data_IF_973071731379
#
_entry.id   IF_973071731379
#
_cell.length_a   1.000
_cell.length_b   1.000
_cell.length_c   1.000
_cell.angle_alpha   90.00
_cell.angle_beta   90.00
_cell.angle_gamma   90.00
#
_symmetry.space_group_name_H-M   'P 1'
#
loop_
_entity.id
_entity.type
_entity.pdbx_description
1 polymer ?
#
# COMPACT_ATOMS: atom_id res chain seq x y z
N UNK A 1 -2.78 -26.29 -31.75
CA UNK A 1 -3.20 -26.46 -33.13
C UNK A 1 -2.61 -27.32 -34.48
N UNK A 2 -2.03 -28.37 -34.25
CA UNK A 2 -1.20 -28.86 -34.96
C UNK A 2 -0.72 -28.28 -36.59
N UNK A 3 0.25 -26.84 -35.72
CA UNK A 3 0.34 -26.69 -36.84
C UNK A 3 -0.02 -25.60 -37.82
N UNK A 4 -1.41 -25.55 -37.67
CA UNK A 4 -2.16 -24.76 -38.92
C UNK A 4 -1.73 -23.06 -38.85
N UNK A 5 -1.55 -22.48 -37.52
CA UNK A 5 -1.34 -21.26 -37.43
C UNK A 5 0.11 -20.81 -36.73
N UNK A 6 0.44 -19.40 -37.06
CA UNK A 6 1.80 -19.15 -36.34
C UNK A 6 1.04 -17.62 -35.71
N UNK A 7 1.81 -17.56 -34.56
CA UNK A 7 1.30 -15.90 -34.20
C UNK A 7 2.74 -14.90 -34.90
N UNK A 8 2.87 -13.96 -35.23
CA UNK A 8 3.46 -12.78 -35.61
C UNK A 8 3.47 -11.49 -34.25
N UNK A 9 4.79 -11.65 -33.47
CA UNK A 9 4.11 -10.92 -32.09
C UNK A 9 5.46 -9.08 -32.63
N UNK A 10 4.95 -8.34 -31.90
CA UNK A 10 6.18 -7.19 -32.37
C UNK A 10 6.33 -5.95 -30.82
N UNK A 11 7.36 -6.18 -30.44
CA UNK A 11 7.77 -5.70 -29.43
C UNK A 11 8.30 -4.45 -29.65
N UNK A 12 8.29 -3.36 -28.99
CA UNK A 12 8.71 -2.07 -30.09
C UNK A 12 9.66 -1.96 -28.27
N UNK A 13 10.89 -1.18 -28.27
CA UNK A 13 11.62 -0.48 -27.18
C UNK A 13 11.05 0.16 -26.43
N UNK A 14 9.84 1.39 -26.80
CA UNK A 14 8.94 2.22 -26.33
C UNK A 14 8.01 1.38 -25.44
N UNK A 15 8.06 -0.06 -25.38
CA UNK A 15 7.15 -0.97 -24.34
C UNK A 15 5.45 -1.36 -25.28
N UNK A 16 5.37 -0.74 -26.22
CA UNK A 16 4.26 -1.29 -27.43
C UNK A 16 4.06 -2.29 -27.77
N UNK A 17 3.53 -3.05 -27.69
CA UNK A 17 2.92 -4.94 -28.28
C UNK A 17 1.98 -4.69 -29.11
N UNK A 18 1.93 -5.40 -30.32
CA UNK A 18 1.72 -5.66 -31.00
C UNK A 18 1.22 -7.31 -31.57
N UNK A 19 0.43 -7.51 -32.33
CA UNK A 19 0.53 -9.15 -32.38
C UNK A 19 -0.68 -9.41 -33.73
N UNK A 20 -0.28 -10.20 -34.82
CA UNK A 20 -1.01 -11.23 -35.39
C UNK A 20 -0.94 -12.85 -35.63
N UNK A 21 -1.82 -13.46 -35.93
CA UNK A 21 -2.13 -14.41 -36.14
C UNK A 21 -2.16 -15.06 -37.49
N UNK A 22 -1.86 -15.99 -38.25
CA UNK A 22 -1.27 -16.06 -39.74
C UNK A 22 -1.70 -17.84 -39.89
N UNK A 23 -2.95 -17.74 -40.78
CA UNK A 23 -3.18 -19.53 -41.09
C UNK A 23 -2.14 -19.58 -42.68
N UNK A 24 -1.63 -20.71 -41.83
CA UNK A 24 -0.45 -21.77 -42.64
C UNK A 24 -0.63 -21.81 -43.85
N UNK A 25 -2.38 -21.95 -44.39
CA UNK A 25 -2.53 -22.43 -45.15
C UNK A 25 -2.97 -21.76 -46.18
N UNK A 26 -3.02 -20.62 -46.19
CA UNK A 26 -3.15 -18.77 -46.81
C UNK A 26 -2.25 -18.49 -46.85
N UNK A 27 -1.60 -18.12 -45.86
CA UNK A 27 -0.28 -17.14 -45.54
C UNK A 27 -0.95 -15.91 -44.93
N UNK A 28 -1.81 -15.63 -44.78
CA UNK A 28 -3.15 -14.73 -44.63
C UNK A 28 -3.60 -14.38 -42.97
N UNK A 29 -3.80 -13.27 -42.71
CA UNK A 29 -3.80 -12.99 -41.53
C UNK A 29 -5.49 -13.58 -41.51
N UNK A 30 -5.48 -14.42 -40.00
CA UNK A 30 -6.70 -15.10 -39.43
C UNK A 30 -7.59 -13.73 -39.31
N UNK A 31 -8.28 -12.97 -39.57
CA UNK A 31 -9.16 -11.52 -39.53
C UNK A 31 -10.22 -12.79 -38.69
N UNK A 32 -10.82 -13.32 -38.97
CA UNK A 32 -12.14 -13.86 -37.81
C UNK A 32 -11.76 -13.93 -36.03
N UNK A 33 -10.37 -13.98 -36.14
CA UNK A 33 -10.09 -13.24 -34.45
C UNK A 33 -10.60 -12.10 -33.97
N UNK A 34 -10.47 -11.01 -34.68
CA UNK A 34 -11.17 -9.53 -35.00
C UNK A 34 -12.47 -9.32 -34.97
N UNK A 35 -13.47 -10.10 -34.92
CA UNK A 35 -14.60 -10.39 -35.29
C UNK A 35 -15.71 -10.04 -33.76
N UNK A 36 -16.57 -9.25 -34.21
CA UNK A 36 -17.57 -8.87 -32.96
C UNK A 36 -18.04 -10.49 -32.41
N UNK A 37 -18.24 -11.43 -33.56
CA UNK A 37 -19.00 -11.96 -33.19
C UNK A 37 -18.70 -13.18 -34.53
N UNK A 38 -17.89 -14.53 -33.38
CA UNK A 38 -17.15 -15.77 -34.27
C UNK A 38 -17.69 -17.54 -33.81
N UNK A 39 -17.16 -18.03 -34.69
CA UNK A 39 -17.74 -19.37 -34.15
C UNK A 39 -16.26 -20.70 -33.56
N UNK A 40 -17.20 -21.58 -32.58
CA UNK A 40 -16.63 -22.09 -31.82
C UNK A 40 -14.76 -22.50 -31.99
N UNK A 41 -15.16 -22.57 -33.83
CA UNK A 41 -13.31 -22.94 -34.16
C UNK A 41 -12.43 -21.63 -33.77
N UNK A 42 -12.95 -20.22 -34.26
CA UNK A 42 -12.06 -18.88 -33.61
C UNK A 42 -11.65 -18.85 -32.46
N UNK A 43 -12.80 -19.41 -31.43
CA UNK A 43 -13.10 -19.30 -30.19
C UNK A 43 -11.69 -20.04 -29.51
N UNK A 44 -11.31 -21.51 -30.38
CA UNK A 44 -9.78 -22.19 -29.65
C UNK A 44 -8.73 -21.23 -30.18
N UNK A 45 -8.86 -20.66 -31.46
CA UNK A 45 -7.78 -20.10 -31.91
C UNK A 45 -7.72 -18.92 -31.30
N UNK A 46 -8.65 -18.35 -30.92
CA UNK A 46 -8.62 -16.56 -29.94
C UNK A 46 -7.81 -17.65 -27.95
N UNK A 47 -8.91 -18.80 -27.75
CA UNK A 47 -7.94 -19.30 -26.46
C UNK A 47 -6.16 -20.06 -26.51
N UNK A 48 -6.07 -20.31 -27.96
CA UNK A 48 -4.43 -20.82 -28.12
C UNK A 48 -3.83 -19.42 -27.77
N UNK A 49 -4.16 -18.41 -28.86
CA UNK A 49 -3.51 -17.17 -28.91
C UNK A 49 -3.12 -16.33 -27.72
N UNK A 50 -4.09 -16.79 -26.76
CA UNK A 50 -4.04 -15.44 -25.48
C UNK A 50 -3.46 -16.67 -24.44
N UNK A 51 -3.48 -17.66 -24.61
CA UNK A 51 -2.26 -18.65 -24.00
C UNK A 51 -0.64 -18.30 -24.11
N UNK A 52 -0.45 -18.36 -25.66
CA UNK A 52 0.69 -18.08 -25.72
C UNK A 52 1.07 -16.37 -25.33
N UNK A 53 0.10 -15.32 -25.56
CA UNK A 53 0.54 -14.31 -25.06
C UNK A 53 0.96 -14.26 -23.41
N UNK A 54 -0.01 -15.19 -22.61
CA UNK A 54 0.61 -15.47 -21.32
C UNK A 54 1.68 -16.09 -21.19
N UNK A 55 2.10 -16.96 -21.82
CA UNK A 55 3.38 -17.04 -21.47
C UNK A 55 4.69 -16.10 -22.11
N UNK A 56 4.15 -15.54 -23.07
CA UNK A 56 5.22 -14.46 -23.33
C UNK A 56 5.63 -13.75 -22.27
N UNK A 57 3.70 -13.06 -21.86
CA UNK A 57 4.09 -11.92 -20.66
C UNK A 57 4.82 -12.53 -19.40
N UNK A 58 4.95 -14.20 -19.19
CA UNK A 58 5.21 -14.58 -18.02
C UNK A 58 6.64 -14.60 -18.00
N UNK A 59 7.31 -15.22 -19.38
CA UNK A 59 8.54 -15.35 -19.22
C UNK A 59 9.58 -14.02 -19.88
N UNK A 60 8.72 -13.14 -20.45
CA UNK A 60 9.53 -11.72 -21.10
C UNK A 60 9.50 -10.93 -20.28
N UNK A 61 8.77 -10.66 -19.62
CA UNK A 61 8.16 -9.41 -18.95
C UNK A 61 7.90 -9.39 -17.35
N UNK A 62 8.35 -8.57 -17.12
CA UNK A 62 8.56 -8.21 -15.58
C UNK A 62 6.95 -7.37 -15.54
N UNK A 63 6.04 -7.99 -14.35
CA UNK A 63 4.77 -7.17 -14.02
C UNK A 63 5.41 -6.14 -13.16
N UNK A 64 4.83 -4.42 -13.43
CA UNK A 64 4.96 -3.34 -12.84
C UNK A 64 3.64 -3.36 -12.04
N UNK A 65 3.50 -2.95 -10.61
CA UNK A 65 2.10 -2.29 -10.14
C UNK A 65 1.61 -1.22 -10.72
N UNK A 66 2.11 -0.31 -11.26
CA UNK A 66 1.95 0.91 -11.94
C UNK A 66 1.99 1.08 -13.21
N UNK A 67 1.37 2.46 -13.86
CA UNK A 67 1.98 2.65 -15.23
C UNK A 67 3.29 3.26 -15.65
N UNK A 68 3.71 4.69 -14.49
CA UNK A 68 4.70 5.31 -14.58
C UNK A 68 5.82 4.84 -14.22
N UNK A 69 7.03 4.91 -14.49
CA UNK A 69 8.41 4.12 -14.26
C UNK A 69 8.52 4.86 -12.62
N UNK A 70 8.47 5.98 -12.71
CA UNK A 70 8.85 6.50 -10.97
C UNK A 70 7.85 5.78 -10.18
N UNK A 71 6.67 5.78 -10.38
CA UNK A 71 6.04 5.30 -9.43
C UNK A 71 6.34 3.35 -9.03
N UNK A 72 6.42 2.92 -10.39
CA UNK A 72 7.20 1.23 -9.97
C UNK A 72 8.77 1.68 -9.24
N UNK A 73 9.87 2.36 -9.64
CA UNK A 73 10.94 2.21 -8.91
C UNK A 73 10.63 2.45 -7.19
N UNK A 74 9.69 3.85 -7.35
CA UNK A 74 9.25 4.17 -5.71
C UNK A 74 8.74 2.45 -5.34
N UNK A 75 7.74 2.10 -5.47
CA UNK A 75 6.69 0.54 -5.75
C UNK A 75 8.27 -0.46 -5.30
N UNK A 76 9.42 -0.53 -5.85
CA UNK A 76 10.34 -1.45 -5.60
C UNK A 76 11.48 -0.99 -4.93
N UNK A 77 11.19 -0.13 -4.46
CA UNK A 77 11.96 0.64 -3.15
C UNK A 77 10.72 0.33 -2.05
N UNK A 78 9.87 0.88 -1.63
CA UNK A 78 9.08 0.51 -0.56
C UNK A 78 9.44 -0.98 0.19
N UNK A 79 8.93 -1.82 -0.75
CA UNK A 79 8.93 -3.47 -0.95
C UNK A 79 10.68 -4.08 -0.48
N UNK A 80 11.64 -2.93 -0.82
CA UNK A 80 13.28 -3.67 -0.71
C UNK A 80 13.11 -3.17 0.72
N UNK A 81 13.14 -1.86 1.44
CA UNK A 81 13.00 -1.07 2.54
C UNK A 81 11.84 -1.24 3.27
N UNK A 82 11.14 -1.75 3.54
CA UNK A 82 10.20 -2.09 4.75
C UNK A 82 9.45 -3.04 4.39
N UNK A 83 9.13 -3.91 3.06
CA UNK A 83 8.77 -5.14 2.86
C UNK A 83 7.15 -5.10 2.46
N UNK A 84 6.84 -3.68 2.50
CA UNK A 84 5.46 -3.38 1.98
C UNK A 84 4.90 -3.39 0.60
N UNK A 85 3.95 -3.84 0.12
CA UNK A 85 3.36 -4.56 -0.84
C UNK A 85 1.63 -3.05 -1.34
N UNK A 86 1.90 -2.88 -2.82
CA UNK A 86 0.67 -2.10 -2.80
C UNK A 86 -0.68 -2.83 -3.12
N UNK A 87 -1.66 -2.62 -1.88
CA UNK A 87 -2.76 -2.91 -1.95
C UNK A 87 -4.03 -2.68 -3.26
N UNK A 88 -4.48 -3.58 -4.06
CA UNK A 88 -5.84 -2.60 -5.04
C UNK A 88 -6.84 -2.70 -4.10
N UNK A 89 -7.13 -2.30 -3.67
CA UNK A 89 -8.21 -2.38 -2.85
C UNK A 89 -9.78 -1.65 -3.82
N UNK A 90 -10.06 -1.15 -4.74
CA UNK A 90 -10.62 -0.42 -5.44
C UNK A 90 -11.07 -1.27 -6.65
N UNK A 91 -12.07 -2.29 -6.63
CA UNK A 91 -12.79 -2.60 -7.52
C UNK A 91 -13.24 -1.65 -9.30
N UNK A 92 -13.40 -1.02 -8.98
CA UNK A 92 -13.90 0.05 -10.06
C UNK A 92 -12.53 1.02 -10.78
N UNK A 93 -11.74 1.42 -9.60
CA UNK A 93 -10.22 1.75 -9.98
C UNK A 93 -8.91 0.83 -9.61
N UNK A 94 -8.73 0.15 -10.41
CA UNK A 94 -8.02 -1.35 -10.77
C UNK A 94 -6.80 -0.51 -10.40
N UNK A 95 -6.28 0.53 -10.73
CA UNK A 95 -4.95 1.01 -11.03
C UNK A 95 -4.50 1.80 -9.70
N UNK A 96 -5.31 2.11 -8.59
CA UNK A 96 -5.22 2.68 -7.35
C UNK A 96 -5.09 1.90 -6.37
N UNK A 97 -3.60 2.19 -5.46
CA UNK A 97 -2.97 1.06 -4.52
C UNK A 97 -2.46 2.21 -3.50
N UNK A 98 -3.17 1.32 -2.40
CA UNK A 98 -2.56 1.55 -0.87
C UNK A 98 -1.59 0.80 -0.74
N UNK A 99 -0.42 1.58 0.33
CA UNK A 99 0.54 1.26 1.13
C UNK A 99 0.20 1.85 2.52
N UNK A 100 -0.23 -0.02 3.35
CA UNK A 100 -0.23 0.17 4.51
C UNK A 100 0.71 -0.21 5.35
N UNK A 101 0.70 0.29 6.70
CA UNK A 101 1.76 0.22 7.31
C UNK A 101 1.42 -1.16 8.30
N UNK A 102 2.02 -2.25 8.61
CA UNK A 102 1.56 -3.46 8.74
C UNK A 102 0.71 -3.60 10.27
N UNK A 103 1.32 -2.86 11.04
CA UNK A 103 1.23 -3.24 12.69
C UNK A 103 -0.56 -2.27 12.70
N UNK A 104 -0.29 -1.04 12.55
CA UNK A 104 -0.98 0.16 12.49
C UNK A 104 -2.37 0.01 11.72
N UNK A 105 -2.35 -0.75 10.55
CA UNK A 105 -3.63 -1.20 9.51
C UNK A 105 -3.94 -0.11 9.11
N UNK A 106 -3.01 1.12 9.07
CA UNK A 106 -2.97 2.51 8.30
C UNK A 106 -2.76 2.67 7.41
N UNK A 107 -2.61 3.78 6.32
CA UNK A 107 -2.45 3.50 5.01
C UNK A 107 -1.28 5.07 5.55
N UNK A 108 0.07 4.97 4.84
CA UNK A 108 0.69 6.16 4.71
C UNK A 108 0.82 6.69 3.02
N UNK A 109 0.62 5.67 2.25
CA UNK A 109 0.57 6.17 1.05
C UNK A 109 -0.42 5.79 -0.07
N UNK A 110 -0.84 6.71 -0.68
CA UNK A 110 -2.14 5.98 -1.97
C UNK A 110 -1.84 6.38 -3.31
N UNK A 111 -1.40 5.68 -4.17
CA UNK A 111 -1.08 5.78 -5.36
C UNK A 111 -2.22 6.03 -6.38
N UNK A 112 -2.62 6.86 -6.94
CA UNK A 112 -3.87 7.23 -7.70
C UNK A 112 -3.61 7.33 -9.04
N UNK A 113 -4.18 7.29 -10.59
CA UNK A 113 -4.04 8.11 -11.73
C UNK A 113 -5.15 8.86 -11.71
N UNK A 114 -4.43 10.40 -11.90
CA UNK A 114 -5.56 11.31 -11.98
C UNK A 114 -5.05 12.71 -12.79
N UNK A 115 -6.12 12.66 -13.65
CA UNK A 115 -5.79 14.12 -14.64
C UNK A 115 -4.77 15.05 -14.37
N UNK A 116 -3.73 15.18 -15.38
CA UNK A 116 -2.57 16.29 -14.50
C UNK A 116 -2.84 17.56 -14.38
N UNK A 117 -3.79 18.34 -14.86
CA UNK A 117 -4.63 19.16 -14.60
C UNK A 117 -4.79 19.77 -13.06
N UNK A 118 -5.74 18.37 -11.95
CA UNK A 118 -5.87 18.29 -11.13
C UNK A 118 -4.87 18.72 -10.11
N UNK A 119 -3.83 18.42 -9.95
CA UNK A 119 -2.72 18.52 -8.39
C UNK A 119 -1.63 19.97 -9.27
N UNK A 120 -2.14 20.25 -10.73
CA UNK A 120 -0.98 21.02 -10.97
C UNK A 120 -1.84 22.42 -11.07
N UNK A 121 -2.63 22.64 -11.17
CA UNK A 121 -3.66 24.21 -11.28
C UNK A 121 -3.68 24.73 -13.10
N UNK A 122 -2.69 23.88 -14.11
CA UNK A 122 -2.18 23.75 -15.49
C UNK A 122 -3.54 23.05 -15.94
N UNK A 123 -3.43 24.12 -17.21
CA UNK A 123 -4.62 23.80 -18.22
C UNK A 123 -4.22 22.44 -18.69
N UNK A 124 -5.61 21.47 -18.84
CA UNK A 124 -4.69 20.03 -19.51
C UNK A 124 -5.10 20.34 -21.34
N UNK A 125 -4.06 20.04 -22.12
CA UNK A 125 -3.90 20.21 -23.26
C UNK A 125 -5.03 18.96 -23.88
N UNK A 126 -5.34 18.11 -23.07
CA UNK A 126 -6.57 16.87 -23.87
C UNK A 126 -7.00 16.20 -22.22
N UNK A 127 -8.22 15.68 -22.15
CA UNK A 127 -9.02 14.54 -21.72
C UNK A 127 -8.12 13.62 -21.77
N UNK A 128 -7.26 13.00 -22.08
CA UNK A 128 -6.16 11.88 -21.97
C UNK A 128 -5.15 12.21 -21.04
N UNK A 129 -4.82 13.44 -20.63
CA UNK A 129 -3.73 13.67 -20.23
C UNK A 129 -3.88 13.23 -18.57
N UNK A 130 -3.27 12.15 -18.16
CA UNK A 130 -3.17 11.40 -16.77
C UNK A 130 -1.58 11.52 -16.35
N UNK A 131 -1.74 11.65 -15.28
CA UNK A 131 -0.65 11.59 -14.22
C UNK A 131 -0.31 10.77 -13.34
N UNK A 132 0.24 9.67 -12.68
CA UNK A 132 0.01 9.30 -11.33
C UNK A 132 0.54 10.43 -10.37
N UNK A 133 -0.15 9.96 -9.42
CA UNK A 133 0.45 10.80 -7.96
C UNK A 133 0.34 9.68 -6.89
N UNK A 134 1.05 9.90 -5.88
CA UNK A 134 0.92 9.59 -4.47
C UNK A 134 0.68 10.16 -3.38
N UNK A 135 -0.48 9.97 -2.89
CA UNK A 135 -0.78 11.11 -1.78
C UNK A 135 -0.27 10.26 -0.17
N UNK A 136 0.78 11.46 0.33
CA UNK A 136 1.42 11.08 1.51
C UNK A 136 1.22 11.61 2.86
N UNK A 137 0.60 10.92 3.76
CA UNK A 137 0.63 11.99 5.19
C UNK A 137 1.68 12.83 5.06
N UNK A 138 1.33 13.71 6.25
CA UNK A 138 2.51 14.83 6.09
C UNK A 138 1.68 15.53 7.12
N UNK A 139 3.40 16.16 8.92
CA UNK A 139 2.91 17.00 9.92
C UNK A 139 2.57 17.99 9.12
N UNK A 140 1.94 18.76 10.32
CA UNK A 140 1.16 20.59 10.00
C UNK A 140 2.76 21.30 10.05
N UNK A 141 3.76 20.70 10.86
CA UNK A 141 4.69 21.53 11.18
C UNK A 141 6.12 21.22 9.74
N UNK A 142 5.74 20.32 8.79
CA UNK A 142 6.50 20.39 7.65
C UNK A 142 6.36 20.69 6.15
N UNK A 143 4.77 21.18 6.32
CA UNK A 143 4.15 21.16 5.20
C UNK A 143 4.15 22.20 4.18
N UNK A 144 4.65 23.66 5.32
CA UNK A 144 4.67 24.68 3.97
C UNK A 144 6.31 24.19 3.06
N UNK A 145 6.65 23.93 4.12
CA UNK A 145 8.38 23.36 3.19
C UNK A 145 8.09 22.62 1.90
N UNK A 146 7.06 21.75 2.06
CA UNK A 146 7.05 20.40 1.17
C UNK A 146 6.26 21.29 -0.13
N UNK A 147 4.88 22.19 0.43
CA UNK A 147 4.43 22.76 -0.91
C UNK A 147 5.35 23.84 -1.43
N UNK A 148 6.28 23.79 -0.75
CA UNK A 148 7.35 24.90 -1.83
C UNK A 148 8.20 24.75 -3.10
N UNK A 149 8.08 23.00 -2.77
CA UNK A 149 8.61 21.87 -3.61
C UNK A 149 7.86 21.91 -5.40
N UNK A 150 8.37 22.02 -6.58
CA UNK A 150 7.66 21.26 -7.41
C UNK A 150 7.31 20.01 -7.33
N UNK A 151 6.32 19.51 -7.72
CA UNK A 151 5.92 18.53 -8.00
C UNK A 151 4.92 18.10 -6.84
N UNK A 152 4.82 19.32 -5.41
CA UNK A 152 4.09 18.73 -4.17
C UNK A 152 3.26 19.67 -4.27
N UNK A 153 1.90 18.83 -4.06
CA UNK A 153 0.80 19.82 -3.65
C UNK A 153 -0.34 19.27 -2.55
N UNK A 154 -0.96 20.37 -2.30
CA UNK A 154 -2.10 19.48 -1.00
C UNK A 154 -2.79 18.73 -2.03
N UNK A 155 -2.84 17.80 -1.16
CA UNK A 155 -4.32 16.21 -1.11
C UNK A 155 -5.06 16.62 -2.02
N UNK A 156 -5.77 15.93 -2.53
CA UNK A 156 -6.81 15.89 -3.21
C UNK A 156 -7.95 15.01 -2.97
N UNK A 157 -7.99 13.75 -2.73
CA UNK A 157 -9.16 12.75 -2.17
C UNK A 157 -8.71 12.79 -1.11
N UNK A 158 -7.53 13.10 0.03
CA UNK A 158 -7.56 12.40 1.53
C UNK A 158 -7.36 13.81 2.24
N UNK A 159 -8.04 14.16 3.64
CA UNK A 159 -7.53 15.20 3.94
C UNK A 159 -6.40 16.34 3.81
N UNK A 160 -6.95 17.41 3.35
CA UNK A 160 -5.82 18.16 2.82
C UNK A 160 -5.12 18.97 4.52
N UNK A 161 -5.28 18.65 5.60
CA UNK A 161 -4.82 19.31 6.43
C UNK A 161 -3.83 18.30 6.68
N UNK A 162 -3.60 16.83 6.65
CA UNK A 162 -2.61 16.14 7.06
C UNK A 162 -2.03 15.19 5.89
N UNK A 163 -2.13 15.51 4.41
CA UNK A 163 -2.21 14.45 3.41
C UNK A 163 -1.20 16.01 1.91
N UNK A 164 -0.35 15.62 1.51
CA UNK A 164 0.20 15.74 0.53
C UNK A 164 -0.15 15.45 -0.92
N UNK A 165 -0.23 15.64 -1.88
CA UNK A 165 -0.40 14.84 -3.24
C UNK A 165 0.92 15.33 -4.06
N UNK A 166 1.49 14.09 -4.43
CA UNK A 166 3.27 14.07 -5.20
C UNK A 166 2.67 13.69 -5.87
N UNK A 167 3.34 14.23 -7.36
CA UNK A 167 3.27 14.04 -9.09
C UNK A 167 4.48 12.78 -9.15
N UNK A 168 4.13 11.19 -9.76
CA UNK A 168 5.03 11.01 -10.23
C UNK A 168 5.57 11.19 -11.36
N UNK A 169 5.95 12.12 -12.10
CA UNK A 169 6.23 12.48 -13.54
C UNK A 169 7.42 12.99 -13.16
N UNK A 170 9.01 12.61 -12.30
CA UNK A 170 9.94 13.21 -12.69
C UNK A 170 10.43 14.33 -11.70
N UNK A 171 9.50 15.26 -11.42
CA UNK A 171 9.43 16.61 -10.67
C UNK A 171 10.30 16.62 -9.55
N UNK A 172 10.09 15.39 -8.68
CA UNK A 172 10.24 15.60 -7.59
C UNK A 172 11.78 14.49 -7.63
N UNK A 173 12.53 14.60 -7.29
CA UNK A 173 14.12 13.06 -7.71
C UNK A 173 13.45 12.41 -6.18
N UNK A 174 13.40 11.11 -6.78
CA UNK A 174 13.47 9.95 -5.88
C UNK A 174 13.71 9.62 -4.44
N UNK A 175 15.05 10.59 -4.49
CA UNK A 175 15.58 10.46 -2.92
C UNK A 175 14.50 11.20 -2.28
N UNK A 176 14.22 12.50 -2.61
CA UNK A 176 13.47 13.88 -1.74
C UNK A 176 11.92 12.71 -1.44
N UNK A 177 11.40 11.67 -2.49
CA UNK A 177 9.98 11.35 -2.51
C UNK A 177 10.62 10.27 -1.52
N UNK A 178 11.21 9.55 -1.54
CA UNK A 178 11.49 8.02 -0.29
C UNK A 178 11.60 8.90 1.14
N UNK A 179 11.98 9.95 1.17
CA UNK A 179 12.52 10.50 2.01
C UNK A 179 10.83 11.40 3.01
N UNK A 180 9.90 11.53 1.89
CA UNK A 180 8.51 12.04 2.01
C UNK A 180 7.97 10.62 2.55
N UNK A 181 8.05 9.25 2.05
CA UNK A 181 7.67 8.10 2.06
C UNK A 181 7.67 7.43 3.57
N UNK A 182 9.01 7.68 3.75
CA UNK A 182 9.66 7.43 5.40
C UNK A 182 9.21 8.06 6.36
N UNK A 183 9.15 9.24 6.43
CA UNK A 183 8.48 10.49 6.92
C UNK A 183 6.81 9.69 7.20
N UNK A 184 6.69 10.00 6.20
CA UNK A 184 4.84 9.35 6.00
C UNK A 184 4.26 7.96 7.07
N UNK A 185 5.00 7.31 6.89
CA UNK A 185 5.01 5.99 7.41
C UNK A 185 5.25 6.11 8.94
N UNK A 186 6.77 6.55 8.95
CA UNK A 186 6.89 6.70 9.96
C UNK A 186 6.10 7.67 11.42
N UNK A 187 5.38 8.47 11.24
CA UNK A 187 3.90 8.67 11.92
C UNK A 187 3.22 8.00 12.25
N UNK A 188 3.06 6.19 11.64
CA UNK A 188 2.75 5.81 12.29
C UNK A 188 2.91 4.83 13.09
N UNK A 189 4.30 4.25 12.85
CA UNK A 189 4.87 3.35 14.01
C UNK A 189 5.94 4.41 14.80
N UNK A 190 5.93 5.69 15.38
CA UNK A 190 6.11 6.02 16.12
C UNK A 190 5.49 5.81 17.65
N UNK A 191 6.40 5.66 18.72
CA UNK A 191 6.38 4.73 20.02
C UNK A 191 5.34 5.55 20.66
N UNK A 192 4.24 5.11 21.41
CA UNK A 192 3.10 5.75 21.90
C UNK A 192 3.25 5.55 23.01
N UNK A 193 2.83 6.68 23.74
CA UNK A 193 2.65 6.63 25.53
C UNK A 193 1.21 6.01 25.72
N UNK A 194 0.92 5.40 26.58
CA UNK A 194 -0.43 4.95 26.96
C UNK A 194 -0.62 5.42 28.64
N UNK A 195 -1.70 5.68 29.14
CA UNK A 195 -2.13 5.52 30.20
C UNK A 195 -3.04 4.18 30.63
N UNK A 196 -2.87 3.53 31.71
CA UNK A 196 -3.35 1.73 31.41
C UNK A 196 -3.68 1.98 33.16
N UNK A 197 -4.83 1.67 33.56
CA UNK A 197 -5.59 2.08 34.34
C UNK A 197 -5.45 0.39 35.58
N UNK A 198 -4.62 0.77 36.73
CA UNK A 198 -3.94 -0.08 37.67
C UNK A 198 -4.79 -0.30 38.80
N UNK A 199 -5.60 -0.98 38.94
CA UNK A 199 -6.58 -1.59 40.25
C UNK A 199 -6.03 -2.27 41.07
N UNK A 200 -5.63 -1.54 42.59
CA UNK A 200 -5.21 -2.32 43.81
C UNK A 200 -6.33 -3.33 43.70
N UNK A 201 -7.16 -3.47 43.80
CA UNK A 201 -8.30 -4.22 43.97
C UNK A 201 -7.94 -5.64 43.34
N UNK A 202 -7.83 -5.27 42.39
CA UNK A 202 -7.44 -7.20 41.32
C UNK A 202 -6.07 -7.76 41.00
N UNK A 203 -5.04 -6.31 41.24
CA UNK A 203 -3.68 -6.39 40.84
C UNK A 203 -3.04 -6.18 42.19
N UNK A 204 -2.14 -6.95 42.74
CA UNK A 204 -0.83 -6.30 43.50
C UNK A 204 -0.28 -5.55 42.76
N UNK A 205 -0.49 -4.39 42.18
CA UNK A 205 0.17 -3.28 41.44
C UNK A 205 1.69 -2.63 42.48
N UNK A 206 1.42 -2.74 43.59
CA UNK A 206 2.75 -1.78 44.37
C UNK A 206 3.82 -2.85 44.41
N UNK A 207 3.79 -3.97 44.50
CA UNK A 207 4.90 -4.93 44.89
C UNK A 207 5.29 -5.88 42.96
N UNK A 208 4.50 -5.31 42.24
CA UNK A 208 4.02 -6.10 41.03
C UNK A 208 5.86 -6.06 40.28
N UNK A 209 6.59 -5.62 40.52
CA UNK A 209 8.29 -5.31 39.91
C UNK A 209 9.22 -6.13 40.95
N UNK A 210 8.96 -6.63 42.48
CA UNK A 210 9.98 -6.63 43.45
C UNK A 210 10.51 -8.05 42.96
N UNK A 211 9.65 -9.20 42.00
CA UNK A 211 10.35 -10.39 42.16
C UNK A 211 10.32 -10.27 40.46
N UNK A 212 9.83 -9.63 39.64
CA UNK A 212 10.25 -9.67 38.31
C UNK A 212 10.29 -8.58 37.31
N UNK A 213 11.30 -8.04 36.67
CA UNK A 213 11.28 -7.06 35.70
C UNK A 213 10.13 -7.14 34.91
N UNK A 214 9.73 -7.87 34.55
CA UNK A 214 8.44 -8.11 33.35
C UNK A 214 6.97 -8.72 34.31
N UNK A 215 5.92 -7.87 33.90
CA UNK A 215 4.80 -8.38 34.24
C UNK A 215 3.28 -8.84 33.02
N UNK A 216 2.68 -9.74 33.74
CA UNK A 216 1.95 -9.58 32.36
C UNK A 216 0.57 -8.74 32.54
N UNK A 217 -0.01 -7.80 31.70
CA UNK A 217 -1.26 -6.98 31.54
C UNK A 217 -2.15 -7.42 30.82
N UNK A 218 -3.64 -6.94 30.90
CA UNK A 218 -4.42 -7.14 30.29
C UNK A 218 -4.66 -6.09 29.02
N UNK A 219 -4.51 -6.79 27.92
CA UNK A 219 -4.58 -5.34 26.40
C UNK A 219 -5.86 -4.92 26.60
N UNK A 220 -6.04 -3.83 26.58
CA UNK A 220 -7.20 -3.53 26.12
C UNK A 220 -6.87 -1.87 25.28
N UNK A 221 -5.98 -1.85 24.67
CA UNK A 221 -5.90 -0.63 23.75
C UNK A 221 -4.95 -1.18 22.55
N UNK A 222 -4.40 -0.64 21.18
CA UNK A 222 -3.59 -0.89 20.33
C UNK A 222 -2.54 -0.52 20.95
N UNK A 223 -2.11 -0.85 21.97
CA UNK A 223 -0.24 -0.78 22.51
C UNK A 223 0.10 -1.90 21.33
N UNK A 224 1.63 -1.69 20.83
CA UNK A 224 2.48 -2.26 20.65
C UNK A 224 3.93 -2.13 21.39
N UNK A 225 4.52 -3.52 20.68
CA UNK A 225 6.37 -3.63 21.32
C UNK A 225 6.77 -2.16 20.95
N UNK A 226 7.59 -1.88 22.06
CA UNK A 226 8.33 -0.55 22.06
C UNK A 226 7.80 0.63 22.89
N UNK A 227 6.36 0.44 22.41
CA UNK A 227 5.30 1.76 23.36
C UNK A 227 5.75 1.75 25.12
N UNK A 228 5.20 3.39 25.38
CA UNK A 228 5.43 3.19 26.79
C UNK A 228 4.32 3.01 27.57
N UNK A 229 4.07 2.08 28.55
CA UNK A 229 2.86 2.13 29.46
C UNK A 229 2.81 2.65 30.72
N UNK A 230 2.29 3.84 30.80
CA UNK A 230 2.14 4.69 32.37
C UNK A 230 1.10 3.72 33.06
N UNK A 231 1.44 2.96 34.44
CA UNK A 231 0.74 2.95 34.77
C UNK A 231 -0.04 3.51 36.28
N UNK A 232 -1.35 3.91 35.96
CA UNK A 232 -2.09 4.88 37.26
C UNK A 232 -3.30 4.13 37.54
N UNK A 233 -2.32 4.50 39.04
CA UNK A 233 -3.39 3.93 40.50
C UNK A 233 -4.44 5.17 40.42
N UNK A 234 -5.65 4.70 40.21
CA UNK A 234 -7.02 5.42 40.84
C UNK A 234 -6.63 6.02 42.58
N UNK A 235 -7.94 5.95 42.91
CA UNK A 235 -7.88 6.40 44.32
C UNK A 235 -7.98 5.17 45.18
N UNK A 236 -7.02 4.99 46.45
CA UNK A 236 -6.27 6.41 47.42
C UNK A 236 -5.40 6.85 46.33
N UNK A 237 -4.19 6.39 45.60
CA UNK A 237 -3.37 6.48 45.15
C UNK A 237 -2.76 8.11 44.24
N UNK A 238 -3.99 7.78 43.36
CA UNK A 238 -4.30 9.20 42.45
C UNK A 238 -2.86 9.04 41.41
N UNK A 239 -2.00 8.31 41.24
CA UNK A 239 -0.64 8.46 40.65
C UNK A 239 0.14 8.11 39.85
N UNK A 240 0.97 7.81 39.04
CA UNK A 240 1.22 6.80 38.26
C UNK A 240 2.67 6.42 38.76
N UNK A 241 2.09 5.04 39.38
CA UNK A 241 3.41 4.25 40.07
C UNK A 241 5.02 3.46 39.03
N UNK A 242 4.41 3.23 37.81
CA UNK A 242 5.36 2.65 37.06
C UNK A 242 5.21 3.34 35.30
N UNK A 243 6.19 3.72 35.10
CA UNK A 243 6.66 3.31 33.26
C UNK A 243 7.05 2.43 32.76
N UNK A 244 6.27 1.55 32.12
CA UNK A 244 7.17 0.48 31.62
C UNK A 244 7.03 0.66 30.69
N UNK A 245 8.12 0.07 29.64
CA UNK A 245 8.31 -0.22 28.34
C UNK A 245 7.57 -1.73 27.89
N UNK A 246 6.54 -1.53 26.79
CA UNK A 246 6.34 -2.86 26.58
C UNK A 246 6.98 -3.79 25.38
N UNK A 247 7.41 -4.71 25.92
CA UNK A 247 8.30 -5.72 25.82
C UNK A 247 7.37 -6.98 24.40
N UNK A 248 6.37 -6.96 24.68
CA UNK A 248 5.71 -8.41 24.21
C UNK A 248 3.91 -7.99 23.99
N UNK A 249 3.56 -8.08 22.70
CA UNK A 249 1.79 -8.35 22.70
C UNK A 249 1.27 -9.01 21.98
N UNK A 250 -0.43 -9.11 22.04
CA UNK A 250 -1.34 -10.13 21.53
C UNK A 250 -1.01 -11.32 22.50
N UNK A 251 -0.66 -11.87 23.09
CA UNK A 251 -0.08 -12.67 24.05
C UNK A 251 -1.69 -13.57 24.17
N UNK A 252 -1.86 -14.66 23.61
CA UNK A 252 -2.90 -15.57 23.66
C UNK A 252 -3.13 -15.64 25.48
N UNK A 253 -4.19 -15.39 25.74
CA UNK A 253 -4.72 -15.61 27.30
C UNK A 253 -5.93 -17.04 27.34
N UNK A 254 -5.68 -17.65 27.60
CA UNK A 254 -6.56 -19.28 27.95
C UNK A 254 -7.00 -18.93 29.37
N UNK A 255 -8.05 -18.08 29.62
CA UNK A 255 -8.86 -17.79 30.70
C UNK A 255 -9.91 -18.98 30.87
N UNK A 256 -10.07 -20.03 31.47
CA UNK A 256 -11.78 -21.22 31.73
C UNK A 256 -11.77 -20.54 32.98
N UNK A 257 -13.05 -20.18 33.55
CA UNK A 257 -13.48 -20.31 35.07
C UNK A 257 -15.17 -20.79 34.93
N UNK A 258 -15.35 -21.58 35.88
CA UNK A 258 -16.72 -21.83 35.79
C UNK A 258 -17.88 -20.98 36.24
N UNK A 259 -17.50 -20.05 35.98
CA UNK A 259 -19.05 -18.60 36.54
C UNK A 259 -18.27 -17.07 35.81
N UNK A 260 -17.76 -17.38 34.81
CA UNK A 260 -17.53 -15.97 33.93
C UNK A 260 -17.48 -16.06 32.26
N UNK A 261 -18.69 -16.07 31.32
CA UNK A 261 -18.18 -16.01 30.13
C UNK A 261 -17.91 -14.33 30.07
N UNK A 262 -16.96 -13.97 29.28
CA UNK A 262 -16.18 -12.92 29.16
C UNK A 262 -16.40 -13.21 27.52
N UNK A 263 -17.53 -11.91 27.24
CA UNK A 263 -17.37 -11.91 25.67
C UNK A 263 -16.82 -10.78 25.39
#
# INVERSE_FOLDING_TARGET
MDGQFHAILRVKFDGQVSGNVIDNNTGEEYLPLRAVHFGPFAAQVEAAYLDLLHQVATQCFVRVPFHGDQANRLAAWIARTFHDQPEFLFKRLPDYAAFREPRSQKWYGLVINIPRARPTDKQSTSKSDKVEVIELRCPASQRATWLDQDGVYPAYHLSEKNWLCVTLDDTIADAKLEQLVQSSRALLTKPRAWLVPANPKYYDIMHAFVDHDTITWKQSTSIRVGDTAYMYVAAPVKAIIYRCRVVETDIPYDYQSAALKIK
#
